data_IF_101141710966
#
_entry.id   IF_101141710966
#
_cell.length_a   1.000
_cell.length_b   1.000
_cell.length_c   1.000
_cell.angle_alpha   90.00
_cell.angle_beta   90.00
_cell.angle_gamma   90.00
#
_symmetry.space_group_name_H-M   'P 1'
#
loop_
_entity.id
_entity.type
_entity.pdbx_description
1 polymer ?
#
# COMPACT_ATOMS: atom_id res chain seq x y z
N UNK A 1 26.55 7.70 -15.35
CA UNK A 1 25.01 7.66 -15.72
C UNK A 1 24.40 6.74 -14.50
N UNK A 2 23.21 7.78 -13.80
CA UNK A 2 22.26 8.56 -14.22
C UNK A 2 20.69 8.15 -13.90
N UNK A 3 20.35 8.75 -13.17
CA UNK A 3 18.71 8.66 -12.72
C UNK A 3 18.16 6.99 -11.50
N UNK A 4 18.43 7.66 -10.22
CA UNK A 4 17.45 6.24 -9.45
C UNK A 4 16.70 7.43 -8.70
N UNK A 5 16.00 8.31 -9.77
CA UNK A 5 14.01 8.39 -9.13
C UNK A 5 13.35 7.41 -9.12
N UNK A 6 13.04 6.34 -8.16
CA UNK A 6 12.10 5.40 -8.22
C UNK A 6 11.29 5.99 -6.55
N UNK A 7 10.14 5.93 -7.47
CA UNK A 7 8.95 6.44 -6.52
C UNK A 7 8.17 4.86 -6.53
N UNK A 8 8.15 4.45 -5.21
CA UNK A 8 7.46 3.29 -4.66
C UNK A 8 6.08 4.82 -4.01
N UNK A 9 5.20 4.31 -5.27
CA UNK A 9 4.36 5.40 -4.54
C UNK A 9 3.10 4.04 -4.48
N UNK A 10 2.90 4.02 -3.07
CA UNK A 10 1.55 3.38 -1.76
C UNK A 10 0.71 4.51 -1.68
N UNK A 11 -0.09 4.29 -2.31
CA UNK A 11 -1.32 5.51 -1.78
C UNK A 11 -1.68 5.29 -0.24
N UNK A 12 -1.09 4.82 0.26
CA UNK A 12 -0.80 4.86 1.67
C UNK A 12 0.58 5.25 2.37
N UNK A 13 1.51 5.12 1.70
CA UNK A 13 3.37 5.33 1.79
C UNK A 13 3.80 6.41 0.77
N UNK A 14 3.68 7.59 0.93
CA UNK A 14 4.68 8.38 0.82
C UNK A 14 5.39 8.83 2.23
N UNK A 15 6.85 8.20 2.21
CA UNK A 15 8.27 8.36 3.26
C UNK A 15 7.72 7.92 4.61
N UNK A 16 8.42 6.94 4.81
CA UNK A 16 9.13 6.38 6.25
C UNK A 16 8.53 5.83 7.34
N UNK A 17 7.38 5.50 7.27
CA UNK A 17 6.93 5.48 8.92
C UNK A 17 5.45 4.58 8.83
N UNK A 18 5.63 3.42 9.37
CA UNK A 18 4.43 2.84 9.60
C UNK A 18 3.72 3.10 11.10
N UNK A 19 4.01 4.44 11.61
CA UNK A 19 3.54 5.39 12.63
C UNK A 19 2.30 5.84 11.46
N UNK A 20 2.91 6.88 10.63
CA UNK A 20 1.74 7.04 9.47
C UNK A 20 0.41 6.39 9.17
N UNK A 21 0.47 4.88 9.07
CA UNK A 21 -0.26 4.24 8.51
C UNK A 21 -1.70 3.93 9.81
N UNK A 22 -0.71 3.53 11.11
CA UNK A 22 -1.13 3.69 12.88
C UNK A 22 -2.23 4.91 12.81
N UNK A 23 -1.30 6.01 13.10
CA UNK A 23 -2.23 7.56 12.65
C UNK A 23 -3.91 7.09 12.35
N UNK A 24 -3.30 7.35 10.83
CA UNK A 24 -5.00 7.30 10.01
C UNK A 24 -5.77 6.41 10.48
N UNK A 25 -5.10 5.21 10.25
CA UNK A 25 -6.25 3.73 10.63
C UNK A 25 -6.55 4.19 12.52
N UNK A 26 -6.04 5.02 13.42
CA UNK A 26 -6.56 5.11 14.61
C UNK A 26 -7.91 6.47 14.07
N UNK A 27 -7.32 7.69 13.78
CA UNK A 27 -8.39 8.83 13.12
C UNK A 27 -9.56 7.71 12.48
N UNK A 28 -9.51 6.87 11.46
CA UNK A 28 -10.50 6.25 10.86
C UNK A 28 -11.42 5.57 12.00
N UNK A 29 -10.98 5.17 13.09
CA UNK A 29 -11.61 4.17 13.81
C UNK A 29 -12.47 5.29 14.97
N UNK A 30 -11.81 6.06 14.89
CA UNK A 30 -12.34 7.12 15.80
C UNK A 30 -13.78 7.82 14.74
N UNK A 31 -13.24 8.48 13.34
CA UNK A 31 -14.56 8.94 13.05
C UNK A 31 -15.40 7.46 12.49
N UNK A 32 -15.63 6.64 12.49
CA UNK A 32 -16.32 5.47 11.99
C UNK A 32 -17.00 4.94 13.63
N UNK A 33 -16.79 5.39 14.77
CA UNK A 33 -17.16 4.20 15.66
C UNK A 33 -16.67 2.94 15.84
N UNK A 34 -15.43 2.71 15.60
CA UNK A 34 -15.08 1.57 15.07
C UNK A 34 -13.69 1.17 15.74
N UNK A 35 -12.95 -0.40 16.12
CA UNK A 35 -11.98 -0.36 16.33
C UNK A 35 -10.85 -0.01 15.96
N UNK A 36 -9.43 0.26 15.77
CA UNK A 36 -8.42 0.02 14.81
C UNK A 36 -8.07 -1.22 14.03
N UNK A 37 -8.39 -2.39 15.10
CA UNK A 37 -8.26 -3.39 13.72
C UNK A 37 -9.30 -3.82 13.63
N UNK A 38 -10.48 -3.09 13.12
CA UNK A 38 -11.97 -3.05 12.25
C UNK A 38 -11.96 -1.65 11.45
N UNK A 39 -11.25 -0.83 11.81
CA UNK A 39 -10.90 0.25 10.49
C UNK A 39 -9.36 -0.71 9.34
N UNK A 40 -8.99 -1.19 9.91
CA UNK A 40 -7.73 -1.93 9.02
C UNK A 40 -8.74 -3.30 7.72
N UNK A 41 -9.43 -3.68 8.77
CA UNK A 41 -10.59 -4.92 7.81
C UNK A 41 -11.18 -4.07 7.09
N UNK A 42 -11.84 -2.82 6.83
CA UNK A 42 -12.58 -1.99 6.63
C UNK A 42 -11.96 -1.25 5.62
N UNK A 43 -10.49 -1.01 5.44
CA UNK A 43 -9.47 -0.21 4.32
C UNK A 43 -9.12 -1.28 3.39
N UNK A 44 -8.63 -2.46 4.32
CA UNK A 44 -7.96 -3.81 2.78
C UNK A 44 -8.92 -4.36 2.22
N UNK A 45 -10.06 -4.07 2.55
CA UNK A 45 -11.51 -5.32 2.21
C UNK A 45 -11.31 -5.58 0.71
N UNK A 46 -10.97 -4.55 0.01
CA UNK A 46 -11.10 -4.45 -1.24
C UNK A 46 -9.62 -4.47 -2.24
N UNK A 47 -9.02 -4.50 -1.16
CA UNK A 47 -7.11 -4.88 -1.48
C UNK A 47 -7.20 -6.33 -2.06
N UNK A 48 -6.48 -6.85 -2.78
CA UNK A 48 -6.58 -8.52 -3.16
C UNK A 48 -6.15 -8.94 -2.12
N UNK A 49 -4.56 -8.12 -1.70
CA UNK A 49 -3.89 -9.23 -0.69
C UNK A 49 -4.94 -9.32 0.75
N UNK A 50 -5.81 -8.18 1.03
CA UNK A 50 -6.76 -8.60 2.11
C UNK A 50 -6.17 -7.80 3.50
N UNK A 51 -4.84 -7.75 3.75
CA UNK A 51 -3.81 -7.13 4.43
C UNK A 51 -3.24 -6.18 4.53
N UNK A 52 -2.50 -5.34 5.20
CA UNK A 52 -1.50 -4.35 5.51
C UNK A 52 -0.34 -5.08 5.08
N UNK A 53 0.82 -4.37 4.05
CA UNK A 53 2.02 -4.72 3.77
C UNK A 53 2.95 -4.65 5.11
N UNK A 54 3.67 -5.93 5.08
CA UNK A 54 4.34 -5.35 6.74
C UNK A 54 5.93 -4.73 6.00
N UNK A 55 6.22 -4.12 7.12
CA UNK A 55 7.83 -2.53 6.62
C UNK A 55 8.64 -3.68 5.92
N UNK A 56 9.07 -4.61 6.08
CA UNK A 56 9.73 -5.35 5.73
C UNK A 56 9.65 -6.00 4.47
N UNK A 57 8.48 -6.46 4.13
CA UNK A 57 7.99 -6.34 2.34
C UNK A 57 8.09 -4.72 1.52
N UNK A 58 7.91 -3.79 1.81
CA UNK A 58 8.24 -2.87 1.50
C UNK A 58 9.99 -2.58 1.73
N UNK A 59 10.53 -3.16 2.03
CA UNK A 59 11.92 -2.71 2.39
C UNK A 59 12.69 -3.76 1.72
N UNK A 60 11.94 -4.88 1.46
CA UNK A 60 13.00 -6.03 0.24
C UNK A 60 12.70 -5.10 -1.12
N UNK A 61 11.64 -4.62 -1.33
CA UNK A 61 11.08 -4.24 -2.61
C UNK A 61 12.49 -2.61 -2.93
N UNK A 62 12.38 -2.26 -1.59
CA UNK A 62 13.65 -0.91 -2.02
C UNK A 62 15.35 -1.73 -1.94
N UNK A 63 15.27 -2.57 -1.20
CA UNK A 63 16.48 -3.42 -1.64
C UNK A 63 16.82 -3.86 -2.91
N UNK A 64 15.80 -4.67 -3.53
CA UNK A 64 16.08 -4.80 -4.65
C UNK A 64 16.44 -4.07 -5.67
N UNK A 65 15.46 -2.47 -5.53
CA UNK A 65 16.04 -1.70 -6.74
C UNK A 65 17.45 -0.63 -6.26
N UNK A 66 17.50 -0.84 -4.60
CA UNK A 66 19.48 -0.24 -4.77
C UNK A 66 20.09 -1.40 -4.97
N UNK A 67 19.52 -2.73 -5.36
CA UNK A 67 20.90 -4.01 -5.30
C UNK A 67 21.37 -3.50 -7.46
N UNK A 68 22.53 -4.22 -7.72
CA UNK A 68 22.83 -4.60 -9.16
C UNK A 68 21.68 -5.32 -9.95
N UNK A 69 20.87 -6.10 -9.08
CA UNK A 69 19.59 -6.58 -10.17
C UNK A 69 18.87 -5.92 -10.99
N UNK A 70 18.40 -4.86 -10.21
CA UNK A 70 17.71 -3.76 -10.88
C UNK A 70 18.49 -3.07 -11.90
N UNK A 71 19.21 -3.23 -12.21
CA UNK A 71 20.59 -2.38 -12.83
C UNK A 71 19.88 -1.26 -14.15
N UNK A 72 18.67 -1.65 -14.81
CA UNK A 72 18.12 -1.77 -16.09
C UNK A 72 16.54 -1.13 -15.58
N UNK A 73 16.49 -0.87 -14.34
CA UNK A 73 14.79 -0.41 -13.84
C UNK A 73 15.55 1.22 -13.22
N UNK A 74 14.94 1.74 -14.73
CA UNK A 74 14.96 2.87 -14.14
C UNK A 74 13.61 3.91 -15.26
N UNK A 75 13.55 5.24 -14.55
CA UNK A 75 12.24 6.08 -15.17
C UNK A 75 11.02 4.95 -14.57
N UNK A 76 10.88 4.48 -14.01
CA UNK A 76 9.43 3.21 -13.45
C UNK A 76 9.37 4.26 -11.64
N UNK A 77 7.50 4.00 -11.43
CA UNK A 77 7.12 3.71 -10.52
C UNK A 77 6.64 2.65 -10.12
N UNK A 78 7.16 1.54 -9.21
CA UNK A 78 6.77 0.53 -8.99
C UNK A 78 6.08 0.62 -8.02
N UNK A 79 5.03 0.17 -8.22
CA UNK A 79 3.13 0.13 -7.13
C UNK A 79 3.50 -1.56 -6.38
N UNK A 80 3.56 -0.73 -4.96
CA UNK A 80 3.73 -2.21 -4.10
C UNK A 80 2.80 -1.92 -3.36
N UNK A 81 1.40 -2.40 -3.27
CA UNK A 81 0.26 -2.13 -2.75
C UNK A 81 -0.98 -2.86 -2.62
N UNK A 82 -0.55 -4.03 -2.38
CA UNK A 82 -1.01 -5.62 -2.82
C UNK A 82 -2.20 -6.01 -2.99
N UNK A 83 -2.23 -4.73 -4.95
CA UNK A 83 -3.11 -5.06 -5.94
C UNK A 83 -4.18 -3.84 -5.82
N UNK A 84 -3.97 -3.18 -4.57
CA UNK A 84 -5.12 -1.65 -4.40
C UNK A 84 -5.20 -1.17 -5.71
N UNK A 85 -4.33 -0.44 -6.23
CA UNK A 85 -4.25 0.20 -7.67
C UNK A 85 -4.49 -0.81 -9.02
N UNK A 86 -4.80 -2.21 -8.86
CA UNK A 86 -4.98 -3.15 -10.15
C UNK A 86 -6.76 -2.82 -9.99
N UNK A 87 -7.01 -2.45 -8.93
CA UNK A 87 -8.96 -2.52 -8.91
C UNK A 87 -9.84 -1.08 -9.27
N UNK A 88 -10.44 -1.22 -9.99
CA UNK A 88 -11.99 -0.05 -10.33
C UNK A 88 -12.25 -0.15 -8.94
N UNK A 89 -12.33 1.74 -8.39
CA UNK A 89 -13.00 2.23 -7.44
C UNK A 89 -14.36 2.17 -7.69
N UNK A 90 -14.58 2.03 -9.25
CA UNK A 90 -16.09 2.53 -9.80
C UNK A 90 -17.07 1.30 -9.83
N UNK A 91 -16.09 -0.33 -9.97
CA UNK A 91 -17.04 -1.24 -9.67
C UNK A 91 -17.13 -2.02 -8.22
N UNK A 92 -16.45 -1.05 -6.94
CA UNK A 92 -16.68 -1.69 -5.82
C UNK A 92 -18.01 -1.88 -5.33
N UNK A 93 -19.14 -0.48 -5.96
CA UNK A 93 -20.58 -0.63 -5.55
C UNK A 93 -21.29 -1.89 -5.99
N UNK A 94 -21.09 -2.78 -7.09
CA UNK A 94 -21.34 -3.56 -7.84
C UNK A 94 -20.64 -5.40 -7.08
N UNK A 95 -19.86 -4.82 -5.98
CA UNK A 95 -19.42 -6.35 -5.33
C UNK A 95 -20.32 -7.48 -4.67
N UNK A 96 -20.94 -8.14 -4.79
CA UNK A 96 -21.99 -8.77 -4.11
C UNK A 96 -21.63 -8.75 -2.60
N UNK A 97 -22.41 -8.50 -1.63
CA UNK A 97 -22.13 -8.76 -0.69
C UNK A 97 -21.56 -9.48 0.45
N UNK A 98 -20.09 -9.74 1.27
CA UNK A 98 -19.38 -10.51 1.44
C UNK A 98 -18.43 -11.47 0.44
N UNK A 99 -18.07 -10.84 -0.72
CA UNK A 99 -17.00 -11.49 -1.28
C UNK A 99 -15.38 -10.64 -1.02
#
# INVERSE_FOLDING_TARGET
>A
MSARAVSASTPSARAGCAPLGDAAMACLAERQGVSAEEAYRLTTRHVPLRRVAEPEEIASVCAFLASGDASTVTGHALVVDGGGAAVDPATIAFDPPGL
#
